data_IF_367538739482
#
_entry.id   IF_367538739482
#
_cell.length_a   1.000
_cell.length_b   1.000
_cell.length_c   1.000
_cell.angle_alpha   90.00
_cell.angle_beta   90.00
_cell.angle_gamma   90.00
#
_symmetry.space_group_name_H-M   'P 1'
#
loop_
_entity.id
_entity.type
_entity.pdbx_description
1 polymer ?
#
# COMPACT_ATOMS: atom_id res chain seq x y z
N UNK A 1 13.27 50.73 15.04
CA UNK A 1 13.98 49.86 13.69
C UNK A 1 14.48 48.34 14.20
N UNK A 2 13.62 47.66 14.37
CA UNK A 2 14.34 46.12 14.74
C UNK A 2 14.86 45.59 13.40
N UNK A 3 15.86 45.32 13.62
CA UNK A 3 16.75 44.30 12.81
C UNK A 3 16.97 42.64 13.22
N UNK A 4 16.97 41.27 12.95
CA UNK A 4 16.68 40.44 13.59
C UNK A 4 17.91 39.60 14.22
N UNK A 5 18.26 38.72 14.79
CA UNK A 5 19.09 38.03 15.79
C UNK A 5 18.94 36.94 14.55
N UNK A 6 20.15 35.71 14.46
CA UNK A 6 20.43 34.91 14.78
C UNK A 6 20.60 34.24 13.29
N UNK A 7 22.31 33.47 13.13
CA UNK A 7 23.03 32.85 12.91
C UNK A 7 22.46 31.85 12.33
N UNK A 8 22.67 31.35 11.32
CA UNK A 8 22.83 30.52 10.01
C UNK A 8 22.52 28.64 10.90
N UNK A 9 21.30 28.21 10.86
CA UNK A 9 20.78 26.84 11.44
C UNK A 9 21.14 25.81 9.96
N UNK A 10 22.51 25.21 10.96
CA UNK A 10 22.46 23.85 10.71
C UNK A 10 21.60 22.91 10.37
N UNK A 11 20.95 22.37 9.37
CA UNK A 11 20.57 20.79 9.42
C UNK A 11 20.83 20.28 7.74
N UNK A 12 20.82 19.63 7.21
CA UNK A 12 20.97 18.88 6.27
C UNK A 12 20.25 17.87 6.72
N UNK A 13 19.47 16.86 5.68
CA UNK A 13 18.95 15.93 5.26
C UNK A 13 18.60 14.91 6.55
N UNK A 14 17.56 15.32 7.80
CA UNK A 14 16.64 14.57 8.23
C UNK A 14 15.29 14.14 7.07
N UNK A 15 15.10 14.00 6.19
CA UNK A 15 13.39 13.63 6.06
C UNK A 15 13.31 12.77 7.49
N UNK A 16 12.81 13.17 7.91
CA UNK A 16 11.90 12.35 8.90
C UNK A 16 11.29 11.48 7.76
N UNK A 17 10.92 10.47 7.58
CA UNK A 17 10.02 9.42 6.79
C UNK A 17 8.66 9.84 7.95
N UNK A 18 7.89 10.84 7.57
CA UNK A 18 6.71 10.45 8.47
C UNK A 18 5.80 9.61 8.19
N UNK A 19 6.14 8.50 9.12
CA UNK A 19 5.15 7.60 8.93
C UNK A 19 3.79 7.47 8.47
N UNK A 20 3.45 6.97 7.47
CA UNK A 20 2.00 6.78 7.23
C UNK A 20 0.91 6.26 8.22
N UNK A 21 -0.01 7.11 8.85
CA UNK A 21 -1.15 6.66 9.44
C UNK A 21 -2.08 5.18 9.66
N UNK A 22 -2.10 4.59 10.12
CA UNK A 22 -2.63 3.23 9.68
C UNK A 22 -4.01 3.71 8.30
N UNK A 23 -4.60 4.58 8.46
CA UNK A 23 -5.85 5.12 7.41
C UNK A 23 -4.84 5.30 5.89
N UNK A 24 -4.04 5.97 6.58
CA UNK A 24 -3.07 6.44 5.47
C UNK A 24 -2.43 4.97 4.55
N UNK A 25 -2.00 3.97 4.77
CA UNK A 25 -1.63 2.60 4.25
C UNK A 25 -2.54 2.46 4.20
N UNK A 26 -4.17 2.16 4.72
CA UNK A 26 -5.26 1.43 3.88
C UNK A 26 -5.48 2.34 2.97
N UNK A 27 -5.73 3.56 2.67
CA UNK A 27 -5.70 4.42 1.56
C UNK A 27 -4.80 4.52 0.80
N UNK A 28 -3.80 4.00 0.51
CA UNK A 28 -2.32 3.95 -0.45
C UNK A 28 -2.74 2.69 -0.91
N UNK A 29 -3.07 1.43 -0.52
CA UNK A 29 -3.42 0.14 -1.23
C UNK A 29 -4.69 0.83 -1.73
N UNK A 30 -5.74 1.24 -1.47
CA UNK A 30 -6.93 1.23 -2.46
C UNK A 30 -6.68 2.00 -3.17
N UNK A 31 -5.59 2.76 -3.07
CA UNK A 31 -5.36 3.97 -4.47
C UNK A 31 -4.10 2.82 -5.56
N UNK A 32 -3.64 1.98 -5.37
CA UNK A 32 -2.69 1.22 -5.80
C UNK A 32 -3.92 0.22 -6.55
N UNK A 33 -4.81 -0.25 -6.16
CA UNK A 33 -5.64 -0.84 -6.22
C UNK A 33 -6.79 -0.15 -7.44
N UNK A 34 -6.59 0.85 -7.11
CA UNK A 34 -7.38 1.88 -8.26
C UNK A 34 -6.57 2.14 -9.72
N UNK A 35 -5.22 2.27 -9.59
CA UNK A 35 -4.29 2.46 -10.70
C UNK A 35 -4.34 1.10 -11.21
N UNK A 36 -4.15 -0.38 -10.97
CA UNK A 36 -4.25 -1.69 -11.29
C UNK A 36 -6.05 -1.45 -12.03
N UNK A 37 -6.89 -0.96 -11.53
CA UNK A 37 -8.21 -0.83 -12.30
C UNK A 37 -8.78 -0.18 -13.15
N UNK A 38 -7.78 0.84 -12.94
CA UNK A 38 -7.78 1.64 -13.94
C UNK A 38 -7.30 1.73 -15.77
N UNK A 39 -6.01 0.84 -15.30
CA UNK A 39 -5.20 0.40 -16.30
C UNK A 39 -6.08 -0.66 -17.02
N UNK A 40 -6.68 -1.65 -16.06
CA UNK A 40 -7.40 -3.01 -16.84
C UNK A 40 -8.23 -2.67 -17.80
N UNK A 41 -9.46 -1.23 -16.83
CA UNK A 41 -10.42 -0.40 -17.98
C UNK A 41 -10.05 0.00 -19.43
N UNK A 42 -8.87 -0.04 -19.35
CA UNK A 42 -8.71 0.98 -20.28
C UNK A 42 -8.21 0.08 -21.48
N UNK A 43 -7.98 -0.91 -21.28
CA UNK A 43 -7.31 -1.76 -21.86
C UNK A 43 -8.61 -2.48 -22.95
N UNK A 44 -8.41 -2.84 -24.50
CA UNK A 44 -10.00 -2.88 -25.08
C UNK A 44 -10.15 -4.90 -24.54
N UNK A 45 -9.68 -5.63 -24.19
CA UNK A 45 -9.53 -7.09 -23.85
C UNK A 45 -10.16 -6.69 -22.50
N UNK A 46 -10.24 -5.39 -21.75
CA UNK A 46 -10.84 -5.28 -20.51
C UNK A 46 -11.86 -4.86 -20.29
N UNK A 47 -12.17 -3.58 -21.15
CA UNK A 47 -13.13 -2.69 -21.31
C UNK A 47 -14.14 -2.81 -21.15
N UNK A 48 -15.02 -4.23 -22.13
CA UNK A 48 -15.77 -4.88 -22.22
C UNK A 48 -16.68 -5.63 -20.96
N UNK A 49 -15.20 -6.21 -20.40
CA UNK A 49 -15.82 -6.82 -19.04
C UNK A 49 -16.03 -6.12 -17.51
N UNK A 50 -15.66 -4.93 -17.74
CA UNK A 50 -15.82 -3.92 -16.72
C UNK A 50 -17.53 -3.41 -16.74
N UNK A 51 -18.23 -4.00 -17.47
CA UNK A 51 -19.85 -3.09 -17.79
C UNK A 51 -20.45 -4.13 -17.37
N UNK A 52 -20.43 -5.13 -17.24
CA UNK A 52 -21.57 -6.23 -17.12
C UNK A 52 -21.93 -5.94 -15.29
N UNK A 53 -22.90 -5.51 -15.03
CA UNK A 53 -23.60 -5.00 -13.79
C UNK A 53 -23.78 -6.80 -13.13
N UNK A 54 -23.68 -7.87 -14.30
CA UNK A 54 -24.14 -9.28 -14.12
C UNK A 54 -22.67 -9.29 -13.36
N UNK A 55 -22.41 -9.76 -11.89
CA UNK A 55 -21.62 -10.37 -11.32
C UNK A 55 -20.98 -11.44 -11.97
N UNK A 56 -21.54 -12.38 -12.93
CA UNK A 56 -21.22 -13.70 -13.61
C UNK A 56 -20.54 -13.51 -14.96
N UNK A 57 -20.43 -12.11 -15.52
CA UNK A 57 -18.74 -11.98 -16.49
C UNK A 57 -17.98 -11.20 -16.05
N UNK A 58 -17.97 -11.21 -14.86
CA UNK A 58 -17.20 -10.00 -14.28
C UNK A 58 -15.77 -11.32 -14.41
N UNK A 59 -14.56 -10.73 -14.70
CA UNK A 59 -13.28 -11.42 -14.53
C UNK A 59 -12.70 -11.38 -13.46
N UNK A 60 -12.68 -12.91 -12.96
CA UNK A 60 -12.01 -13.11 -11.49
C UNK A 60 -10.68 -12.12 -10.90
N UNK A 61 -10.28 -11.72 -11.75
CA UNK A 61 -8.90 -10.83 -11.49
C UNK A 61 -9.29 -9.18 -11.22
N UNK A 62 -10.20 -9.07 -11.76
CA UNK A 62 -10.77 -7.68 -11.44
C UNK A 62 -12.29 -7.75 -10.15
N UNK A 63 -12.63 -8.88 -10.04
CA UNK A 63 -13.27 -8.92 -8.93
C UNK A 63 -12.74 -9.52 -7.71
N UNK A 64 -11.78 -9.91 -8.00
CA UNK A 64 -11.04 -10.45 -6.64
C UNK A 64 -10.19 -8.83 -6.38
N UNK A 65 -9.38 -7.73 -7.31
CA UNK A 65 -8.96 -6.49 -6.82
C UNK A 65 -10.49 -5.62 -6.11
N UNK A 66 -11.69 -5.68 -6.72
CA UNK A 66 -13.04 -5.03 -5.73
C UNK A 66 -13.00 -5.65 -4.68
N UNK A 67 -12.86 -6.50 -4.58
CA UNK A 67 -12.75 -7.48 -2.99
C UNK A 67 -12.48 -6.90 -2.25
N UNK A 68 -11.11 -7.10 -2.34
CA UNK A 68 -9.84 -6.69 -1.61
C UNK A 68 -10.06 -5.16 -1.07
N UNK A 69 -10.62 -4.20 -2.40
CA UNK A 69 -10.95 -3.02 -2.15
C UNK A 69 -12.39 -2.55 -1.26
N UNK A 70 -12.74 -3.59 -0.58
CA UNK A 70 -14.22 -3.49 -0.02
C UNK A 70 -13.33 -4.10 1.48
N UNK A 71 -12.32 -4.91 1.63
CA UNK A 71 -11.90 -5.63 2.98
C UNK A 71 -10.69 -4.71 3.28
N UNK A 72 -9.97 -3.46 2.97
CA UNK A 72 -9.19 -2.28 2.95
C UNK A 72 -9.54 -1.87 4.36
N UNK A 73 -10.68 -1.45 4.09
CA UNK A 73 -11.57 -0.63 5.20
C UNK A 73 -12.17 -0.80 5.79
N UNK A 74 -12.73 -2.80 6.04
CA UNK A 74 -13.10 -3.41 7.32
C UNK A 74 -11.74 -3.74 8.29
N UNK A 75 -10.67 -3.50 8.03
CA UNK A 75 -9.79 -3.66 9.12
C UNK A 75 -9.33 -2.82 10.04
N UNK A 76 -9.77 -1.68 10.10
CA UNK A 76 -9.65 -0.43 10.89
C UNK A 76 -8.62 -0.78 12.01
N UNK A 77 -8.55 -1.18 12.71
CA UNK A 77 -8.07 -1.32 13.96
C UNK A 77 -7.26 -2.57 14.53
N UNK A 78 -7.06 -3.79 13.15
CA UNK A 78 -6.19 -5.17 13.18
C UNK A 78 -5.49 -5.19 11.62
N UNK A 79 -5.22 -3.90 11.21
CA UNK A 79 -4.39 -3.86 10.16
C UNK A 79 -2.88 -4.68 10.75
N UNK A 80 -2.54 -4.68 11.61
CA UNK A 80 -1.20 -5.12 11.80
C UNK A 80 -0.42 -6.59 12.06
N UNK A 81 -2.52 -7.07 12.03
CA UNK A 81 -2.17 -8.65 12.20
C UNK A 81 -3.21 -9.14 10.92
N UNK A 82 -3.06 -8.03 10.23
CA UNK A 82 -3.50 -8.68 8.81
C UNK A 82 -2.41 -9.80 7.62
N UNK A 83 -2.18 -10.99 7.31
CA UNK A 83 -1.75 -11.01 6.98
C UNK A 83 -0.96 -10.65 5.63
N UNK A 84 -0.21 -10.26 5.14
CA UNK A 84 0.51 -9.52 3.96
C UNK A 84 0.48 -10.03 2.73
N UNK A 85 0.01 -11.30 2.47
CA UNK A 85 -0.32 -12.31 1.62
C UNK A 85 -2.25 -11.63 0.92
N UNK A 86 -2.74 -11.51 1.88
CA UNK A 86 -4.18 -11.20 2.11
C UNK A 86 -4.67 -9.79 0.79
N UNK A 87 -3.46 -8.87 1.16
CA UNK A 87 -3.52 -7.57 0.25
C UNK A 87 -2.56 -7.81 -1.08
N UNK A 88 -1.55 -8.49 -0.81
CA UNK A 88 -0.84 -8.49 -2.12
C UNK A 88 -0.57 -10.01 -2.94
N UNK A 89 -1.92 -10.41 -2.59
CA UNK A 89 -2.33 -11.98 -3.96
C UNK A 89 -3.11 -11.50 -5.20
N UNK A 90 -3.89 -10.38 -4.86
CA UNK A 90 -4.17 -10.06 -6.27
C UNK A 90 -3.48 -9.38 -7.11
N UNK A 91 -2.81 -8.59 -6.53
CA UNK A 91 -1.74 -8.11 -7.46
C UNK A 91 -0.96 -8.83 -7.88
N UNK A 92 -0.26 -10.12 -7.39
CA UNK A 92 0.17 -11.56 -7.84
C UNK A 92 -0.63 -12.02 -9.37
N UNK A 93 -1.48 -12.14 -8.36
CA UNK A 93 -2.47 -12.94 -10.10
C UNK A 93 -3.05 -12.35 -10.86
N UNK A 94 -3.09 -10.88 -11.18
CA UNK A 94 -2.53 -9.84 -11.90
C UNK A 94 -1.20 -10.59 -12.87
N UNK A 95 0.14 -10.21 -12.29
CA UNK A 95 0.90 -10.18 -12.48
C UNK A 95 1.16 -11.91 -13.58
N UNK A 96 0.81 -12.95 -12.89
CA UNK A 96 1.05 -14.54 -13.34
C UNK A 96 0.24 -14.72 -14.46
N UNK A 97 -1.12 -13.53 -14.81
CA UNK A 97 -1.97 -14.01 -15.41
C UNK A 97 -1.31 -14.02 -17.01
N UNK A 98 -1.63 -14.99 -17.77
CA UNK A 98 -1.45 -14.96 -19.32
C UNK A 98 -2.28 -14.09 -19.86
N UNK A 99 -3.22 -13.00 -19.27
CA UNK A 99 -4.30 -12.65 -20.01
C UNK A 99 -4.08 -10.85 -19.57
N UNK A 100 -2.83 -10.51 -18.73
CA UNK A 100 -2.20 -9.32 -19.08
C UNK A 100 -1.40 -8.81 -19.47
N UNK A 101 -1.44 -7.53 -20.26
CA UNK A 101 -0.42 -7.39 -20.88
C UNK A 101 0.77 -6.48 -20.25
N UNK A 102 1.93 -6.11 -20.82
CA UNK A 102 2.84 -5.64 -20.17
C UNK A 102 2.23 -4.03 -19.30
N UNK A 103 1.48 -3.35 -19.59
CA UNK A 103 0.84 -2.09 -19.28
C UNK A 103 0.39 -1.87 -18.09
N UNK A 104 -0.58 -3.65 -17.90
CA UNK A 104 -1.51 -3.67 -16.71
C UNK A 104 -0.43 -4.28 -15.99
N UNK A 105 0.63 -5.41 -16.17
CA UNK A 105 1.92 -6.21 -15.37
C UNK A 105 2.45 -4.57 -14.65
N UNK A 106 3.21 -3.67 -15.16
CA UNK A 106 4.07 -3.01 -14.84
C UNK A 106 3.32 -2.30 -14.03
N UNK A 107 1.87 -1.66 -13.79
CA UNK A 107 1.51 -0.88 -12.48
C UNK A 107 1.43 -2.05 -11.47
N UNK A 108 0.88 -3.30 -11.61
CA UNK A 108 0.92 -4.63 -10.51
C UNK A 108 1.93 -4.71 -10.19
N UNK A 109 3.28 -4.50 -10.67
CA UNK A 109 4.47 -4.51 -10.41
C UNK A 109 5.23 -2.85 -9.40
N UNK A 110 4.52 -2.31 -9.85
CA UNK A 110 4.87 -1.27 -9.18
C UNK A 110 4.04 -1.10 -7.76
N UNK A 111 2.48 -1.38 -8.01
CA UNK A 111 1.72 -1.23 -6.69
C UNK A 111 2.53 -1.90 -5.79
N UNK A 112 3.05 -3.52 -5.88
CA UNK A 112 3.28 -4.65 -4.92
C UNK A 112 4.81 -3.78 -4.55
N UNK A 113 5.63 -3.24 -5.18
CA UNK A 113 7.04 -2.55 -4.86
C UNK A 113 6.70 -1.56 -3.60
N UNK A 114 5.57 -0.32 -3.83
CA UNK A 114 5.44 0.82 -3.16
C UNK A 114 4.45 0.02 -1.84
N UNK A 115 3.74 -1.01 -2.15
CA UNK A 115 3.27 -1.83 -0.65
C UNK A 115 3.93 -2.25 -0.07
N UNK A 116 5.43 -3.32 -0.68
CA UNK A 116 6.24 -3.41 0.12
C UNK A 116 7.14 -2.59 0.95
N UNK A 117 7.18 -1.72 -0.19
CA UNK A 117 8.55 -0.44 0.74
C UNK A 117 8.15 0.11 1.77
N UNK A 118 6.62 -0.15 1.86
CA UNK A 118 5.79 1.00 3.17
C UNK A 118 5.16 -0.04 4.21
N UNK A 119 5.00 -1.31 4.00
CA UNK A 119 4.76 -2.58 4.74
C UNK A 119 5.96 -3.15 5.67
N UNK A 120 7.46 -3.22 5.25
CA UNK A 120 8.85 -3.48 5.66
C UNK A 120 9.23 -2.36 6.33
N UNK A 121 8.97 -1.05 5.87
CA UNK A 121 9.32 -0.14 7.02
C UNK A 121 8.50 0.12 8.14
N UNK A 122 7.61 -0.81 8.03
CA UNK A 122 6.70 -0.65 9.24
C UNK A 122 7.05 -1.57 10.58
N UNK A 123 7.45 -2.88 9.61
CA UNK A 123 8.68 -3.90 10.61
C UNK A 123 9.43 -3.24 11.00
N UNK A 124 10.28 -2.72 11.13
CA UNK A 124 11.35 -2.24 11.57
C UNK A 124 11.08 -1.84 12.52
N UNK A 125 9.83 -1.50 13.35
CA UNK A 125 9.55 -0.67 14.47
C UNK A 125 9.18 -1.48 15.86
N UNK A 126 8.91 -2.80 15.64
CA UNK A 126 8.01 -3.47 16.66
C UNK A 126 9.14 -3.78 17.51
N UNK A 127 10.09 -3.94 17.58
CA UNK A 127 11.19 -4.73 18.36
C UNK A 127 11.95 -3.98 19.18
N UNK A 128 11.63 -2.51 19.67
CA UNK A 128 12.44 -1.51 20.77
C UNK A 128 11.68 -1.88 21.64
N UNK A 129 11.39 -3.12 22.34
CA UNK A 129 10.72 -3.25 23.76
C UNK A 129 12.11 -2.40 24.27
N UNK A 130 11.76 -1.36 25.50
CA UNK A 130 12.54 -0.86 25.92
C UNK A 130 13.10 -2.17 27.21
N UNK A 131 14.30 -2.16 26.88
CA UNK A 131 15.06 -3.21 27.81
C UNK A 131 15.24 -2.35 29.06
N UNK A 132 14.41 -3.05 30.53
CA UNK A 132 14.31 -2.17 31.99
C UNK A 132 15.64 -1.81 32.43
N UNK A 133 15.73 -0.11 32.47
CA UNK A 133 16.41 0.32 33.22
C UNK A 133 16.49 -0.54 34.34
N UNK A 134 17.64 -0.97 34.51
CA UNK A 134 18.11 -2.27 35.94
C UNK A 134 18.44 -0.71 36.46
N UNK A 135 17.59 -0.58 37.59
CA UNK A 135 17.86 0.65 38.84
C UNK A 135 18.71 -0.66 39.84
N UNK A 136 20.11 0.37 40.25
CA UNK A 136 20.78 0.23 41.59
C UNK A 136 21.52 -1.45 41.70
N UNK A 137 22.83 -1.03 42.03
CA UNK A 137 23.62 -2.06 42.71
C UNK A 137 24.22 -1.01 43.60
N UNK A 138 24.27 -1.79 44.77
CA UNK A 138 24.43 -1.11 46.11
C UNK A 138 25.95 -0.69 46.36
#
# INVERSE_FOLDING_TARGET
>A
MGDLITQSHYNGLNRELVKPSKGAFACMINSEIGAVLAVMRRNVRWGVRYVADDDQLEHSLIHSLKELRKQIFSWENQWQNVNPVVYVQPFLDVIKSDETGAPITGVALSSIYKILTLDVLDLDNVNMEEAPRNPSIT
#
